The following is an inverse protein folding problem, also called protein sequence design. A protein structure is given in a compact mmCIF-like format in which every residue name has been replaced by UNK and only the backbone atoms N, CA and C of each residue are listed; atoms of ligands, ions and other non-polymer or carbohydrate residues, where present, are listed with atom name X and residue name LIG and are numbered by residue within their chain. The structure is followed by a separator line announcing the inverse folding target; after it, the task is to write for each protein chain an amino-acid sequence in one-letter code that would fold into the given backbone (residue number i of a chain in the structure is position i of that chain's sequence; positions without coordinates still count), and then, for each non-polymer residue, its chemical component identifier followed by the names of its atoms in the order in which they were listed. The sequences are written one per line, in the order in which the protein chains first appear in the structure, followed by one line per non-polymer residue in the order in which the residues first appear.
data_IF_547121918599
#
_entry.id   IF_547121918599
#
_cell.length_a   1.000
_cell.length_b   1.000
_cell.length_c   1.000
_cell.angle_alpha   90.00
_cell.angle_beta   90.00
_cell.angle_gamma   90.00
#
_symmetry.space_group_name_H-M   'P 1'
#
loop_
_entity.id
_entity.type
_entity.pdbx_description
1 polymer ?
#
# COMPACT_ATOMS: atom_id res chain seq x y z
N UNK A 1 0.01 15.59 -4.18
CA UNK A 1 1.20 15.16 -2.88
C UNK A 1 2.84 15.20 -4.03
N UNK A 2 3.52 15.92 -2.81
CA UNK A 2 5.02 15.89 -3.83
C UNK A 2 6.27 15.07 -3.43
N UNK A 3 6.28 14.70 -2.10
CA UNK A 3 7.20 13.58 -1.26
C UNK A 3 7.27 12.95 -0.58
N UNK A 4 7.95 12.08 -0.26
CA UNK A 4 7.92 11.51 1.26
C UNK A 4 8.96 11.16 1.89
N UNK A 5 9.38 11.43 3.24
CA UNK A 5 10.29 10.92 3.90
C UNK A 5 10.04 9.61 4.39
N UNK A 6 11.12 8.75 4.23
CA UNK A 6 11.24 7.28 4.94
C UNK A 6 12.09 6.71 5.57
N UNK A 7 12.37 7.05 6.65
CA UNK A 7 13.63 6.12 7.82
C UNK A 7 12.66 5.11 8.83
N UNK A 8 13.89 4.55 9.43
CA UNK A 8 14.33 3.74 10.13
C UNK A 8 13.20 4.32 11.62
N UNK A 9 13.25 5.91 11.89
CA UNK A 9 13.06 6.26 13.32
C UNK A 9 11.85 7.32 12.50
N UNK A 10 11.76 7.54 11.31
CA UNK A 10 10.84 8.86 10.61
C UNK A 10 10.26 8.69 9.95
N UNK A 11 8.55 8.68 9.65
CA UNK A 11 8.22 8.69 8.39
C UNK A 11 7.07 9.68 8.25
N UNK A 12 7.07 10.35 6.96
CA UNK A 12 6.37 11.37 6.51
C UNK A 12 6.45 11.80 5.06
N UNK A 13 5.01 12.41 4.90
CA UNK A 13 5.06 13.07 3.40
C UNK A 13 4.56 14.36 3.59
N UNK A 14 5.07 14.79 2.28
CA UNK A 14 5.12 16.29 1.77
C UNK A 14 3.94 16.75 1.27
N UNK A 15 2.83 17.17 1.74
CA UNK A 15 1.51 17.51 1.00
C UNK A 15 0.98 18.83 1.17
N UNK A 16 1.05 19.38 -0.46
CA UNK A 16 0.97 20.98 -0.71
C UNK A 16 1.94 21.82 0.38
N UNK A 17 3.03 21.26 0.42
CA UNK A 17 4.28 21.91 0.75
C UNK A 17 4.48 21.64 2.24
N UNK A 18 3.79 21.37 2.57
CA UNK A 18 3.32 21.03 4.22
C UNK A 18 4.35 19.69 4.69
N UNK A 19 4.91 19.62 5.44
CA UNK A 19 5.61 18.25 5.96
C UNK A 19 4.39 17.68 7.33
N UNK A 20 3.66 16.64 6.91
CA UNK A 20 3.02 15.62 7.93
C UNK A 20 3.55 14.84 8.06
N UNK A 21 3.56 14.50 9.12
CA UNK A 21 4.34 12.90 10.09
C UNK A 21 3.12 12.00 9.56
N UNK A 22 3.66 10.91 9.89
CA UNK A 22 2.77 9.48 10.09
C UNK A 22 1.73 9.77 10.93
N UNK A 23 0.66 9.87 11.07
CA UNK A 23 -0.55 10.00 12.50
C UNK A 23 -0.88 11.40 12.39
N UNK A 24 0.05 11.83 11.89
CA UNK A 24 -0.25 13.63 12.11
C UNK A 24 -1.85 14.19 10.87
N UNK A 25 -2.10 15.14 11.40
CA UNK A 25 -3.45 16.01 10.44
C UNK A 25 -3.06 16.90 9.74
N UNK A 26 -3.64 16.48 8.43
CA UNK A 26 -3.69 17.71 7.03
C UNK A 26 -5.10 18.13 6.77
N UNK A 27 -5.43 19.24 7.57
CA UNK A 27 -6.49 19.63 7.53
C UNK A 27 -7.81 18.78 8.21
N UNK A 28 -8.87 17.90 7.38
CA UNK A 28 -9.51 17.32 7.81
C UNK A 28 -9.58 15.74 8.08
N UNK A 29 -7.89 15.29 7.35
CA UNK A 29 -7.37 13.97 7.10
C UNK A 29 -6.36 13.73 8.04
N UNK A 30 -6.13 12.41 8.30
CA UNK A 30 -4.85 12.09 9.18
C UNK A 30 -4.38 11.35 8.11
N UNK A 31 -2.71 11.41 8.48
CA UNK A 31 -2.05 10.29 7.67
C UNK A 31 -1.74 9.21 8.09
N UNK A 32 -2.02 8.15 7.79
CA UNK A 32 -2.41 6.84 8.05
C UNK A 32 -1.73 5.81 7.51
N UNK A 33 -0.74 6.10 6.63
CA UNK A 33 0.71 5.50 5.79
C UNK A 33 1.42 5.90 4.82
N UNK A 34 2.81 5.63 5.00
CA UNK A 34 3.64 6.62 3.75
C UNK A 34 4.72 5.21 3.77
N UNK A 35 4.08 5.15 2.16
CA UNK A 35 5.34 4.14 1.09
C UNK A 35 5.76 4.98 0.39
N UNK A 36 7.01 4.14 -0.52
CA UNK A 36 7.95 5.40 -1.34
C UNK A 36 7.17 6.15 -2.36
N UNK A 37 6.45 5.66 -2.96
CA UNK A 37 5.10 5.87 -4.16
C UNK A 37 3.89 6.48 -4.22
N UNK A 38 3.17 6.39 -2.68
CA UNK A 38 2.27 6.42 -2.08
C UNK A 38 1.97 6.87 -0.68
N UNK A 39 0.84 8.20 -0.60
CA UNK A 39 0.60 7.72 0.71
C UNK A 39 -0.78 7.61 0.89
N UNK A 40 -1.38 7.64 2.07
CA UNK A 40 -2.85 6.63 2.52
C UNK A 40 -3.19 8.09 3.47
N UNK A 41 -4.27 9.06 3.17
CA UNK A 41 -5.01 9.66 4.73
C UNK A 41 -6.90 9.47 4.51
N UNK A 42 -6.85 9.12 5.78
CA UNK A 42 -7.94 9.14 6.60
C UNK A 42 -8.68 9.67 6.78
N UNK A 43 -9.97 10.05 6.25
CA UNK A 43 -10.94 10.89 6.97
C UNK A 43 -12.22 10.25 7.76
N UNK A 44 -12.99 11.07 8.07
CA UNK A 44 -14.29 10.39 9.34
C UNK A 44 -14.37 8.66 8.33
N UNK A 45 -14.96 9.30 7.32
CA UNK A 45 -16.01 8.17 6.82
C UNK A 45 -14.56 7.10 5.53
N UNK A 46 -13.98 7.95 4.89
CA UNK A 46 -13.15 7.60 3.80
C UNK A 46 -11.89 7.19 3.70
N UNK A 47 -11.24 6.44 2.74
CA UNK A 47 -9.41 6.21 2.79
C UNK A 47 -9.51 7.12 1.17
N UNK A 48 -8.50 7.98 1.37
CA UNK A 48 -7.84 8.75 0.22
C UNK A 48 -6.58 8.00 -0.21
N UNK A 49 -5.96 7.53 -1.01
CA UNK A 49 -4.72 7.59 -1.59
C UNK A 49 -3.85 8.74 -2.37
N UNK A 50 -3.19 9.17 -1.99
CA UNK A 50 -2.41 10.17 -3.00
C UNK A 50 -0.79 9.55 -3.48
N UNK A 51 -1.04 9.30 -4.73
CA UNK A 51 -0.06 8.53 -5.62
C UNK A 51 1.60 9.95 -5.74
N UNK A 52 2.49 9.83 -5.73
CA UNK A 52 3.40 10.54 -6.43
C UNK A 52 3.40 10.69 -7.98
N UNK A 53 3.41 9.45 -8.33
CA UNK A 53 3.41 9.20 -9.61
C UNK A 53 1.84 8.49 -10.44
N UNK A 54 0.67 9.20 -10.45
CA UNK A 54 -0.18 8.62 -11.31
C UNK A 54 -0.18 7.07 -12.21
N UNK A 55 0.82 7.55 -13.45
CA UNK A 55 0.83 7.11 -14.47
C UNK A 55 1.80 5.63 -14.15
N UNK A 56 2.48 5.92 -13.34
CA UNK A 56 4.35 4.93 -13.17
C UNK A 56 3.93 3.74 -12.24
N UNK A 57 3.53 2.26 -12.63
CA UNK A 57 3.83 1.24 -11.33
C UNK A 57 4.98 1.15 -11.05
N UNK A 58 5.21 1.79 -10.01
CA UNK A 58 6.33 1.22 -8.85
C UNK A 58 6.53 0.31 -8.06
N UNK A 59 6.85 -0.86 -8.56
CA UNK A 59 7.47 -2.34 -8.29
C UNK A 59 7.51 -2.03 -6.30
N UNK A 60 6.93 -2.36 -5.52
CA UNK A 60 7.26 -2.34 -3.74
C UNK A 60 8.36 -3.69 -3.95
N UNK A 61 9.37 -3.37 -3.73
CA UNK A 61 10.30 -4.51 -3.12
C UNK A 61 9.84 -4.96 -1.87
N UNK A 62 9.34 -6.14 -1.41
CA UNK A 62 8.83 -6.83 -0.57
C UNK A 62 9.86 -6.88 0.48
N UNK A 63 10.01 -5.85 1.44
CA UNK A 63 10.67 -5.91 2.70
C UNK A 63 9.71 -7.07 3.99
N UNK A 64 10.17 -7.81 4.01
CA UNK A 64 9.27 -9.06 4.76
C UNK A 64 9.56 -8.38 6.58
N UNK A 65 8.52 -7.22 6.41
CA UNK A 65 7.97 -7.01 8.10
C UNK A 65 6.19 -7.08 8.11
N UNK A 66 6.17 -8.37 8.63
CA UNK A 66 4.60 -8.89 9.01
C UNK A 66 3.81 -7.52 9.53
N UNK A 67 2.91 -7.07 8.88
CA UNK A 67 1.83 -6.53 9.23
C UNK A 67 0.89 -7.29 9.70
N UNK A 68 0.60 -7.64 11.01
CA UNK A 68 -0.60 -8.09 11.58
C UNK A 68 -1.92 -6.98 11.05
N UNK A 69 -3.22 -7.74 10.70
CA UNK A 69 -4.52 -7.70 11.17
C UNK A 69 -5.11 -6.43 10.42
N UNK A 70 -6.25 -6.37 9.14
CA UNK A 70 -7.61 -6.97 9.78
C UNK A 70 -8.27 -7.56 8.45
N UNK A 71 -8.97 -9.10 9.26
CA UNK A 71 -9.25 -9.83 8.31
C UNK A 71 -11.07 -9.08 8.29
N UNK A 72 -11.74 -10.01 7.08
CA UNK A 72 -12.82 -10.21 7.04
C UNK A 72 -13.43 -11.15 5.79
N UNK A 73 -13.13 -12.27 6.24
CA UNK A 73 -13.87 -13.24 5.69
C UNK A 73 -14.95 -13.23 4.76
N UNK A 74 -15.32 -14.20 3.57
CA UNK A 74 -15.75 -14.95 3.28
C UNK A 74 -14.63 -15.98 1.50
N UNK A 75 -15.22 -17.18 1.86
CA UNK A 75 -14.97 -17.91 1.47
C UNK A 75 -15.79 -18.59 0.35
N UNK A 76 -16.15 -19.76 -0.82
CA UNK A 76 -15.71 -20.26 -0.84
C UNK A 76 -14.48 -20.60 -1.77
N UNK A 77 -14.05 -22.07 -2.33
CA UNK A 77 -13.48 -22.92 -2.57
C UNK A 77 -14.09 -22.95 -4.49
N UNK A 78 -13.07 -22.85 -5.28
CA UNK A 78 -12.45 -24.12 -6.09
C UNK A 78 -11.33 -23.64 -6.91
N UNK A 79 -9.80 -24.50 -6.87
CA UNK A 79 -8.59 -24.29 -7.09
C UNK A 79 -8.79 -25.12 -8.60
N UNK A 80 -7.79 -24.42 -9.43
CA UNK A 80 -6.71 -25.40 -10.17
C UNK A 80 -7.50 -25.32 -11.21
N UNK A 81 -7.27 -24.46 -12.90
CA UNK A 81 -6.39 -24.77 -14.15
C UNK A 81 -4.98 -25.35 -13.65
N UNK A 82 -4.92 -26.61 -14.53
CA UNK A 82 -4.08 -26.90 -15.57
C UNK A 82 -4.16 -27.57 -16.31
N UNK A 83 -3.97 -27.67 -18.07
CA UNK A 83 -4.13 -28.46 -18.97
C UNK A 83 -2.34 -29.27 -19.03
N UNK A 84 -2.39 -31.27 -19.15
CA UNK A 84 -1.68 -31.53 -20.33
C UNK A 84 -0.09 -31.21 -19.65
N UNK A 85 0.53 -32.18 -19.63
CA UNK A 85 1.97 -32.69 -20.66
C UNK A 85 2.11 -34.06 -20.16
N UNK A 86 2.58 -35.20 -21.36
CA UNK A 86 2.40 -36.51 -21.59
C UNK A 86 3.72 -36.94 -21.08
N UNK A 87 4.38 -37.84 -20.81
CA UNK A 87 5.86 -38.81 -21.18
C UNK A 87 5.01 -40.43 -21.40
N UNK A 88 5.53 -40.17 -22.73
CA UNK A 88 6.03 -41.45 -23.28
C UNK A 88 6.45 -42.87 -22.64
N UNK A 89 6.11 -43.44 -22.56
CA UNK A 89 7.08 -44.96 -22.23
C UNK A 89 7.13 -45.61 -22.83
N UNK A 90 8.25 -46.16 -23.54
CA UNK A 90 9.09 -47.72 -23.88
C UNK A 90 8.60 -48.64 -23.79
#
# INVERSE_FOLDING_TARGET
MQSTIISKSRRAAIIDGKTVELWAKHGNAQLVEVNEGSVVLRRAQTRQVLTLFPDVKIKQRETKTKKASSESEVQPEEISTIPAVQKEKK
#
